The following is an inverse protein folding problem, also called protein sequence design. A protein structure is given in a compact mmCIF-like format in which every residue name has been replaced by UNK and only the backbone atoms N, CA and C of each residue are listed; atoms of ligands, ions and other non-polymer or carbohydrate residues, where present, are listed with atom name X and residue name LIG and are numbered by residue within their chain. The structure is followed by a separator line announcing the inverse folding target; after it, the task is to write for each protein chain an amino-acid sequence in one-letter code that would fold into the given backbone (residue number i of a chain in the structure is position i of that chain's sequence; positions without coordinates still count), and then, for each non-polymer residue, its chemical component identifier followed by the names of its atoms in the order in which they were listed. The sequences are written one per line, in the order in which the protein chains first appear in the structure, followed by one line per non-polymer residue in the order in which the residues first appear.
data_IF_374800970701
#
_entry.id   IF_374800970701
#
_cell.length_a   1.000
_cell.length_b   1.000
_cell.length_c   1.000
_cell.angle_alpha   90.00
_cell.angle_beta   90.00
_cell.angle_gamma   90.00
#
_symmetry.space_group_name_H-M   'P 1'
#
loop_
_entity.id
_entity.type
_entity.pdbx_description
1 polymer ?
#
# COMPACT_ATOMS: atom_id res chain seq x y z
N UNK A 1 -5.70 -15.30 17.30
CA UNK A 1 -6.24 -14.60 17.59
C UNK A 1 -5.70 -12.42 17.41
N UNK A 2 -6.83 -11.72 17.62
CA UNK A 2 -6.12 -10.62 17.74
C UNK A 2 -6.16 -9.75 18.88
N UNK A 3 -6.57 -10.72 19.79
CA UNK A 3 -7.03 -10.43 20.86
C UNK A 3 -6.17 -10.02 21.52
N UNK A 4 -4.81 -10.61 21.52
CA UNK A 4 -3.27 -9.97 22.55
C UNK A 4 -2.09 -9.15 21.81
N UNK A 5 -2.40 -8.31 20.69
CA UNK A 5 -1.61 -7.33 20.30
C UNK A 5 -1.74 -5.83 20.76
N UNK A 6 -0.54 -5.36 21.14
CA UNK A 6 -0.36 -4.18 21.59
C UNK A 6 -0.84 -3.64 20.60
N UNK A 7 -0.86 -2.05 20.86
CA UNK A 7 -1.03 -1.08 20.28
C UNK A 7 -1.95 -1.08 18.74
N UNK A 8 -2.38 -2.28 18.49
CA UNK A 8 -4.10 -2.63 17.69
C UNK A 8 -5.50 -1.87 18.22
N UNK A 9 -5.87 -0.84 17.65
CA UNK A 9 -7.28 -0.51 17.91
C UNK A 9 -7.85 -1.18 16.55
N UNK A 10 -9.31 -1.82 17.04
CA UNK A 10 -10.10 -2.34 15.80
C UNK A 10 -11.79 -1.85 15.96
N UNK A 11 -11.99 -1.63 14.86
CA UNK A 11 -13.61 -0.69 14.46
C UNK A 11 -14.65 -1.86 13.64
N UNK A 12 -15.95 -1.73 13.66
CA UNK A 12 -16.69 -2.52 12.99
C UNK A 12 -17.86 -1.34 12.12
N UNK A 13 -17.71 -1.49 10.81
CA UNK A 13 -18.51 -0.73 10.40
C UNK A 13 -19.56 -1.66 9.48
N UNK A 14 -20.20 -1.64 9.40
CA UNK A 14 -21.89 -2.46 8.87
C UNK A 14 -22.65 -1.88 7.94
N UNK A 15 -22.46 -2.46 6.78
CA UNK A 15 -23.86 -1.85 5.86
C UNK A 15 -25.08 -2.81 5.42
N UNK A 16 -25.95 -2.48 4.88
CA UNK A 16 -27.53 -3.37 4.54
C UNK A 16 -27.72 -4.04 5.50
N UNK A 17 -27.85 -3.73 6.83
CA UNK A 17 -28.29 -4.12 8.38
C UNK A 17 -29.61 -3.52 8.88
N UNK A 18 -29.54 -2.25 8.81
CA UNK A 18 -30.59 -1.75 9.22
C UNK A 18 -31.94 -1.38 8.22
N UNK A 19 -32.03 -1.01 7.28
CA UNK A 19 -32.89 -0.75 5.85
C UNK A 19 -33.47 -2.31 5.69
N UNK A 20 -34.65 -2.40 5.19
CA UNK A 20 -34.56 -3.90 4.64
C UNK A 20 -34.80 -3.22 2.43
N UNK A 21 -34.79 -4.49 2.19
CA UNK A 21 -34.91 -3.88 0.68
C UNK A 21 -36.20 -4.68 0.60
N UNK A 22 -36.84 -4.40 -0.33
CA UNK A 22 -36.91 -2.78 -1.47
C UNK A 22 -37.83 -2.07 0.17
N UNK A 23 -37.35 -0.43 0.09
CA UNK A 23 -36.54 0.33 -0.73
C UNK A 23 -35.48 0.02 -0.79
N UNK A 24 -34.59 0.52 -1.67
CA UNK A 24 -33.21 0.97 -2.03
C UNK A 24 -32.78 1.84 -0.85
N UNK A 25 -31.73 1.66 -0.19
CA UNK A 25 -30.96 2.72 0.97
C UNK A 25 -29.76 2.30 1.00
N UNK A 26 -28.62 3.48 -0.25
CA UNK A 26 -28.17 3.77 -0.33
C UNK A 26 -26.74 4.37 1.05
N UNK A 27 -27.51 4.92 2.09
CA UNK A 27 -27.06 5.37 3.23
C UNK A 27 -26.64 4.68 4.55
N UNK A 28 -27.33 3.26 4.22
CA UNK A 28 -26.74 2.28 5.25
C UNK A 28 -25.99 1.41 5.29
N UNK A 29 -25.49 2.35 6.46
CA UNK A 29 -23.80 1.88 6.15
C UNK A 29 -23.26 2.77 7.66
N UNK A 30 -23.31 1.91 8.88
CA UNK A 30 -22.84 2.72 10.40
C UNK A 30 -21.97 1.52 11.42
N UNK A 31 -21.76 2.45 11.86
CA UNK A 31 -20.29 2.75 12.56
C UNK A 31 -20.69 2.10 14.04
N UNK A 32 -20.55 0.36 14.34
CA UNK A 32 -21.59 -0.36 15.05
C UNK A 32 -20.58 -0.93 16.00
N UNK A 33 -18.64 -0.94 16.02
CA UNK A 33 -18.19 -0.85 17.27
C UNK A 33 -17.02 0.20 16.79
N UNK A 34 -17.10 0.90 17.61
CA UNK A 34 -15.99 2.11 17.72
C UNK A 34 -14.66 1.96 18.21
N UNK A 35 -13.57 2.81 17.26
CA UNK A 35 -12.38 2.23 17.93
C UNK A 35 -11.96 1.96 18.94
N UNK A 36 -11.56 0.63 19.09
CA UNK A 36 -10.81 -0.14 21.22
C UNK A 36 -10.10 -1.11 20.35
N UNK A 37 -9.12 -0.96 21.93
CA UNK A 37 -7.86 -1.25 21.90
C UNK A 37 -8.55 -3.50 21.51
N UNK A 38 -8.02 -4.23 20.51
CA UNK A 38 -7.84 -5.35 20.50
C UNK A 38 -8.86 -6.30 21.17
N UNK A 39 -8.43 -6.42 22.22
CA UNK A 39 -9.11 -6.95 23.61
C UNK A 39 -10.30 -6.68 23.78
N UNK A 40 -10.79 -5.43 23.66
CA UNK A 40 -12.12 -4.87 24.24
C UNK A 40 -12.84 -5.28 22.86
N UNK A 41 -12.26 -4.83 21.90
CA UNK A 41 -13.09 -4.30 20.71
C UNK A 41 -13.88 -6.53 19.83
N UNK A 42 -12.74 -6.94 20.08
CA UNK A 42 -12.93 -8.39 19.54
C UNK A 42 -14.53 -9.00 20.15
N UNK A 43 -14.31 -8.65 21.84
CA UNK A 43 -15.92 -9.20 22.43
C UNK A 43 -16.44 -8.57 22.06
N UNK A 44 -17.29 -7.00 21.96
CA UNK A 44 -17.86 -6.44 21.41
C UNK A 44 -18.29 -6.60 19.90
N UNK A 45 -17.38 -6.48 19.00
CA UNK A 45 -17.82 -7.31 17.54
C UNK A 45 -18.43 -8.75 17.64
N UNK A 46 -18.35 -9.60 18.30
CA UNK A 46 -18.59 -11.10 18.38
C UNK A 46 -19.79 -10.79 18.68
N UNK A 47 -20.53 -10.11 19.61
CA UNK A 47 -21.46 -9.67 20.33
C UNK A 47 -22.41 -9.00 19.47
N UNK A 48 -22.11 -7.96 18.58
CA UNK A 48 -22.72 -7.33 17.71
C UNK A 48 -22.92 -8.22 16.72
N UNK A 49 -22.11 -8.64 15.90
CA UNK A 49 -22.39 -10.04 14.76
C UNK A 49 -23.65 -10.81 15.28
N UNK A 50 -23.28 -11.10 16.53
CA UNK A 50 -24.48 -12.77 17.09
C UNK A 50 -25.69 -12.07 16.54
N UNK A 51 -25.97 -10.79 16.38
CA UNK A 51 -27.65 -9.91 16.16
C UNK A 51 -28.10 -9.45 14.99
N UNK A 52 -27.00 -9.12 14.42
CA UNK A 52 -27.12 -8.57 12.98
C UNK A 52 -27.46 -9.55 12.43
N UNK A 53 -28.16 -8.90 11.49
CA UNK A 53 -28.87 -9.83 10.21
C UNK A 53 -28.89 -9.19 8.48
N UNK A 54 -28.56 -9.47 7.89
CA UNK A 54 -28.30 -8.99 6.39
C UNK A 54 -29.38 -8.62 6.15
N UNK A 55 -30.07 -7.39 5.62
CA UNK A 55 -31.42 -7.25 4.83
C UNK A 55 -31.76 -6.33 3.97
N UNK A 56 -30.59 -5.01 3.61
CA UNK A 56 -30.75 -3.94 2.63
C UNK A 56 -29.59 -4.47 1.74
N UNK A 57 -29.81 -2.92 1.20
CA UNK A 57 -28.87 -2.93 -0.07
C UNK A 57 -27.30 -3.16 0.59
N UNK A 58 -26.55 -3.10 -0.97
CA UNK A 58 -25.12 -3.06 -0.80
C UNK A 58 -24.05 -1.97 -1.33
N UNK A 59 -24.52 -1.12 -0.11
CA UNK A 59 -23.55 0.43 -0.65
C UNK A 59 -22.19 0.47 -0.22
N UNK A 60 -21.21 -0.66 -0.88
CA UNK A 60 -19.57 -0.64 -0.45
C UNK A 60 -19.13 0.95 -0.97
N UNK A 61 -18.83 1.22 -1.54
CA UNK A 61 -18.50 3.01 -1.80
C UNK A 61 -18.61 3.71 -0.87
N UNK A 62 -20.10 4.09 -0.71
CA UNK A 62 -20.56 4.71 0.53
C UNK A 62 -19.66 4.14 1.90
N UNK A 63 -19.79 2.94 2.19
CA UNK A 63 -19.06 2.63 3.14
C UNK A 63 -17.94 2.76 3.51
N UNK A 64 -17.17 2.97 2.30
CA UNK A 64 -15.60 3.06 2.01
C UNK A 64 -15.13 4.22 2.48
N UNK A 65 -15.87 5.60 2.27
CA UNK A 65 -16.21 6.89 2.27
C UNK A 65 -16.19 7.24 3.71
N UNK A 66 -17.39 6.30 4.70
CA UNK A 66 -17.51 6.53 5.78
C UNK A 66 -16.64 5.93 7.17
N UNK A 67 -16.36 4.57 6.22
CA UNK A 67 -15.08 4.05 6.78
C UNK A 67 -13.70 4.92 7.25
N UNK A 68 -13.42 5.56 6.43
CA UNK A 68 -12.02 6.57 6.31
C UNK A 68 -12.53 7.53 7.18
N UNK A 69 -13.47 8.27 7.50
CA UNK A 69 -14.31 8.99 8.15
C UNK A 69 -14.13 8.66 9.73
N UNK A 70 -14.01 7.48 9.67
CA UNK A 70 -14.30 6.74 10.99
C UNK A 70 -12.66 6.65 12.03
N UNK A 71 -11.74 6.93 11.41
CA UNK A 71 -10.35 6.82 11.92
C UNK A 71 -10.39 7.97 12.89
N UNK A 72 -9.26 8.03 13.83
CA UNK A 72 -9.23 8.93 14.87
C UNK A 72 -8.52 9.77 14.46
N UNK A 73 -7.39 9.89 13.94
CA UNK A 73 -6.28 10.29 13.54
C UNK A 73 -5.51 9.74 12.13
N UNK A 74 -4.48 10.48 11.34
CA UNK A 74 -3.88 9.97 9.97
C UNK A 74 -2.38 9.76 10.39
N UNK A 75 -2.18 9.60 11.39
CA UNK A 75 -0.85 9.89 12.15
C UNK A 75 -0.63 7.88 12.55
N UNK A 76 -1.49 7.19 12.57
CA UNK A 76 -1.20 5.81 12.91
C UNK A 76 -1.60 5.14 11.11
N UNK A 77 -1.15 3.87 11.25
CA UNK A 77 -1.26 3.14 9.93
C UNK A 77 -2.68 2.19 9.62
N UNK A 78 -3.83 3.00 8.93
CA UNK A 78 -5.46 3.14 9.18
C UNK A 78 -5.72 1.67 8.04
N UNK A 79 -5.91 1.09 8.24
CA UNK A 79 -6.11 -0.15 7.28
C UNK A 79 -8.06 -0.50 7.39
N UNK A 80 -8.49 -0.83 5.87
CA UNK A 80 -10.01 -1.24 6.06
C UNK A 80 -9.58 -2.86 5.30
N UNK A 81 -10.31 -3.43 6.34
CA UNK A 81 -10.78 -4.81 5.30
C UNK A 81 -11.82 -4.99 5.71
N UNK A 82 -12.68 -5.15 3.75
CA UNK A 82 -13.79 -5.15 3.36
C UNK A 82 -14.36 -6.43 2.76
N UNK A 83 -15.24 -6.88 3.84
CA UNK A 83 -16.11 -8.19 3.20
C UNK A 83 -17.29 -7.94 2.79
N UNK A 84 -17.55 -9.05 2.08
CA UNK A 84 -18.56 -8.89 0.85
C UNK A 84 -18.97 -10.23 0.46
N UNK A 85 -20.53 -10.26 0.15
CA UNK A 85 -20.51 -11.32 -0.50
C UNK A 85 -21.29 -10.81 -1.67
N UNK A 86 -21.63 -9.70 -2.18
CA UNK A 86 -22.40 -8.88 -3.14
C UNK A 86 -21.34 -7.95 -3.68
N UNK A 87 -22.00 -7.59 -4.56
CA UNK A 87 -21.64 -5.96 -5.66
C UNK A 87 -21.74 -4.50 -4.99
N UNK A 88 -21.16 -3.58 -5.78
CA UNK A 88 -21.88 -2.38 -5.26
C UNK A 88 -22.97 -2.17 -5.72
N UNK A 89 -24.12 -2.07 -5.42
CA UNK A 89 -25.20 -1.70 -5.40
C UNK A 89 -26.30 -0.06 -5.64
N UNK A 90 -25.31 0.74 -5.46
CA UNK A 90 -25.66 2.04 -5.46
C UNK A 90 -24.53 2.39 -6.98
N UNK A 91 -25.05 4.34 -6.88
CA UNK A 91 -24.68 4.85 -7.80
C UNK A 91 -23.07 5.18 -8.04
N UNK A 92 -22.60 5.09 -6.88
CA UNK A 92 -20.61 5.44 -6.85
C UNK A 92 -19.82 4.21 -7.20
N UNK A 93 -18.85 4.48 -7.38
CA UNK A 93 -17.87 3.54 -7.84
C UNK A 93 -17.13 3.43 -7.04
N UNK A 94 -16.98 2.04 -6.59
CA UNK A 94 -15.83 2.18 -4.98
C UNK A 94 -14.64 2.35 -5.93
N UNK A 95 -14.04 2.05 -6.95
CA UNK A 95 -12.26 2.11 -7.06
C UNK A 95 -12.25 4.01 -7.47
N UNK A 96 -13.44 4.77 -7.51
CA UNK A 96 -13.05 6.13 -7.48
C UNK A 96 -13.12 6.78 -6.44
N UNK A 97 -13.69 5.96 -5.65
CA UNK A 97 -13.59 6.19 -3.89
C UNK A 97 -12.19 5.94 -3.30
N UNK A 98 -12.05 4.94 -3.47
CA UNK A 98 -10.54 4.17 -3.10
C UNK A 98 -9.63 5.06 -3.72
N UNK A 99 -9.36 5.61 -4.80
CA UNK A 99 -8.49 6.57 -5.21
C UNK A 99 -8.10 7.36 -4.87
N UNK A 100 -9.86 8.54 -4.34
CA UNK A 100 -9.84 9.49 -3.63
C UNK A 100 -9.10 9.43 -2.30
N UNK A 101 -9.18 8.31 -1.54
CA UNK A 101 -8.82 7.90 -0.11
C UNK A 101 -8.03 7.98 -0.33
N UNK A 102 -6.61 7.03 -0.77
CA UNK A 102 -5.39 7.06 -1.02
C UNK A 102 -5.15 8.37 -0.89
N UNK A 103 -5.21 9.14 -2.12
CA UNK A 103 -4.72 10.51 -2.34
C UNK A 103 -4.67 11.51 -1.60
N UNK A 104 -5.83 11.30 -0.03
CA UNK A 104 -5.76 12.02 0.90
C UNK A 104 -4.86 11.63 1.92
N UNK A 105 -4.31 10.13 1.47
CA UNK A 105 -3.24 9.84 2.86
C UNK A 105 -3.75 8.82 3.71
N UNK A 106 -4.79 8.12 3.20
CA UNK A 106 -5.22 7.51 3.77
C UNK A 106 -4.54 5.75 3.39
N UNK A 107 -3.81 4.95 4.42
CA UNK A 107 -3.52 3.51 3.46
C UNK A 107 -4.61 2.76 3.46
N UNK A 108 -5.32 3.11 2.00
CA UNK A 108 -6.54 2.52 1.66
C UNK A 108 -6.04 1.79 0.96
N UNK A 109 -5.53 0.32 0.81
CA UNK A 109 -5.76 -1.11 -0.23
C UNK A 109 -6.75 -1.62 0.75
N UNK A 110 -7.65 -1.61 0.98
CA UNK A 110 -8.48 -2.19 1.47
C UNK A 110 -8.27 -3.41 0.93
N UNK A 111 -8.28 -4.88 2.35
CA UNK A 111 -8.19 -6.53 1.75
C UNK A 111 -9.62 -6.18 1.20
N UNK A 112 -9.93 -6.85 0.22
CA UNK A 112 -11.36 -7.28 0.01
C UNK A 112 -11.52 -9.03 -0.21
N UNK A 113 -12.65 -9.20 0.82
CA UNK A 113 -12.62 -10.75 1.21
C UNK A 113 -14.05 -11.10 0.06
N UNK A 114 -13.79 -11.46 -0.88
CA UNK A 114 -15.18 -11.94 -1.24
C UNK A 114 -15.54 -13.44 -1.18
N UNK A 115 -17.08 -13.68 -0.44
CA UNK A 115 -17.05 -14.74 -0.15
C UNK A 115 -18.31 -15.17 -1.09
N UNK A 116 -18.04 -16.29 -1.78
CA UNK A 116 -19.05 -16.87 -2.80
C UNK A 116 -19.38 -16.19 -4.06
N UNK A 117 -18.15 -14.56 -4.10
CA UNK A 117 -18.49 -14.48 -5.69
C UNK A 117 -18.34 -14.96 -6.41
N UNK A 118 -19.11 -14.72 -7.87
CA UNK A 118 -17.95 -15.30 -9.06
C UNK A 118 -16.64 -14.45 -9.54
N UNK A 119 -15.86 -15.15 -10.44
CA UNK A 119 -14.40 -15.24 -10.69
C UNK A 119 -14.50 -13.30 -11.46
N UNK A 120 -15.80 -13.57 -12.33
CA UNK A 120 -16.06 -12.49 -13.26
C UNK A 120 -15.71 -10.82 -11.97
N UNK A 121 -16.32 -10.99 -10.74
CA UNK A 121 -16.28 -9.61 -9.70
C UNK A 121 -15.17 -9.20 -9.50
N UNK A 122 -13.95 -10.30 -9.54
CA UNK A 122 -12.65 -10.06 -8.63
C UNK A 122 -11.72 -8.83 -9.91
N UNK A 123 -12.24 -8.33 -10.62
CA UNK A 123 -11.69 -7.15 -11.76
C UNK A 123 -12.68 -6.16 -11.35
N UNK A 124 -13.57 -5.93 -11.01
CA UNK A 124 -14.45 -4.86 -10.39
C UNK A 124 -13.73 -4.51 -8.53
N UNK A 125 -12.99 -5.24 -8.28
CA UNK A 125 -12.29 -4.98 -6.92
C UNK A 125 -11.19 -5.02 -7.13
N UNK A 126 -10.21 -5.06 -7.96
CA UNK A 126 -8.73 -4.88 -8.25
C UNK A 126 -8.12 -4.17 -8.18
N UNK A 127 -9.40 -2.39 -8.52
CA UNK A 127 -9.06 -1.21 -7.67
C UNK A 127 -9.04 -0.46 -6.81
N UNK A 128 -9.73 -1.85 -6.08
CA UNK A 128 -10.35 -1.18 -4.15
C UNK A 128 -9.39 -1.75 -4.17
N UNK A 129 -8.73 -3.09 -3.85
CA UNK A 129 -7.44 -3.51 -2.38
C UNK A 129 -7.72 -5.00 -3.35
N UNK A 130 -6.17 -5.58 -2.55
CA UNK A 130 -5.67 -6.77 -2.89
C UNK A 130 -7.03 -7.68 -2.63
N UNK A 131 -7.66 -8.47 -3.31
CA UNK A 131 -8.61 -9.36 -3.56
C UNK A 131 -8.46 -10.77 -2.81
N UNK A 132 -9.36 -11.29 -2.42
CA UNK A 132 -9.32 -12.58 -1.64
C UNK A 132 -10.92 -13.72 -2.07
N UNK A 133 -10.57 -14.53 -2.48
CA UNK A 133 -11.58 -15.06 -2.47
C UNK A 133 -12.20 -16.51 -1.77
N UNK A 134 -12.76 -16.66 -0.99
CA UNK A 134 -13.01 -17.09 -0.01
C UNK A 134 -14.55 -18.30 -0.26
N UNK A 135 -14.80 -19.45 -0.37
CA UNK A 135 -15.25 -20.46 -1.08
C UNK A 135 -16.15 -20.91 0.13
N UNK A 136 -15.41 -20.72 1.19
CA UNK A 136 -16.68 -21.35 2.67
C UNK A 136 -15.57 -20.97 3.48
N UNK A 137 -16.05 -21.51 4.97
CA UNK A 137 -15.59 -20.87 6.16
C UNK A 137 -14.53 -20.93 6.37
N UNK A 138 -14.15 -21.93 6.18
CA UNK A 138 -12.18 -22.55 6.13
C UNK A 138 -11.70 -22.24 5.87
N UNK A 139 -11.78 -21.69 4.47
CA UNK A 139 -10.81 -20.58 3.66
C UNK A 139 -11.05 -19.50 3.68
N UNK A 140 -12.48 -18.42 4.47
CA UNK A 140 -12.54 -17.40 4.73
C UNK A 140 -11.62 -17.45 6.11
N UNK A 141 -11.45 -18.26 7.27
CA UNK A 141 -10.64 -18.06 8.32
C UNK A 141 -9.41 -17.94 7.86
N UNK A 142 -8.76 -18.97 7.07
CA UNK A 142 -7.17 -18.94 6.32
C UNK A 142 -6.85 -17.46 6.04
N UNK A 143 -7.48 -17.14 4.93
CA UNK A 143 -7.30 -15.80 4.63
C UNK A 143 -7.92 -14.32 5.65
N UNK A 144 -8.60 -14.29 6.71
CA UNK A 144 -8.84 -13.40 7.31
C UNK A 144 -7.34 -13.63 8.54
N UNK A 145 -6.70 -14.88 8.40
CA UNK A 145 -5.55 -14.93 9.39
C UNK A 145 -4.14 -14.22 8.36
N UNK A 146 -4.07 -14.53 7.48
CA UNK A 146 -3.26 -14.24 6.43
C UNK A 146 -3.41 -12.60 6.22
N UNK A 147 -4.36 -11.86 6.12
CA UNK A 147 -4.67 -10.48 6.26
C UNK A 147 -4.23 -9.79 7.44
N UNK A 148 -4.72 -10.54 8.43
CA UNK A 148 -4.13 -10.06 9.78
C UNK A 148 -2.53 -10.09 9.50
N UNK A 149 -1.99 -10.77 9.07
CA UNK A 149 0.08 -11.10 9.36
C UNK A 149 0.21 -9.86 8.60
N UNK A 150 -0.14 -10.06 7.28
CA UNK A 150 0.05 -8.45 6.69
C UNK A 150 -0.09 -7.25 7.48
N UNK A 151 -1.06 -6.85 8.17
CA UNK A 151 -1.26 -6.01 9.44
C UNK A 151 -0.27 -5.94 10.01
N UNK A 152 0.17 -6.73 10.97
CA UNK A 152 0.84 -6.82 11.90
C UNK A 152 2.30 -6.94 12.31
N UNK A 153 2.79 -7.87 11.19
CA UNK A 153 4.29 -8.22 11.30
C UNK A 153 5.19 -7.22 10.63
N UNK A 154 6.07 -7.00 11.43
CA UNK A 154 7.51 -6.30 10.98
C UNK A 154 8.15 -6.48 9.94
N UNK A 155 7.72 -5.72 8.80
CA UNK A 155 8.53 -5.78 7.42
C UNK A 155 9.47 -5.06 7.29
N UNK A 156 10.69 -5.56 6.82
CA UNK A 156 11.48 -4.66 6.48
C UNK A 156 12.11 -5.11 4.77
N UNK A 157 12.74 -4.08 4.28
CA UNK A 157 13.49 -4.29 2.83
C UNK A 157 14.77 -2.99 2.63
N UNK A 158 15.73 -4.46 2.34
CA UNK A 158 16.99 -3.66 1.56
C UNK A 158 16.73 -3.33 0.18
N UNK A 159 17.47 -2.52 -0.46
CA UNK A 159 17.92 -2.45 -1.62
C UNK A 159 19.11 -2.44 -1.74
N UNK A 160 19.41 -3.66 -2.74
CA UNK A 160 21.18 -3.70 -3.23
C UNK A 160 21.25 -3.31 -4.54
N UNK A 161 21.86 -2.20 -4.42
CA UNK A 161 22.62 -0.93 -6.00
C UNK A 161 23.69 -2.28 -5.94
N UNK A 162 23.35 -2.64 -7.82
CA UNK A 162 24.48 -3.65 -8.17
C UNK A 162 25.13 -3.07 -9.32
N UNK A 163 26.49 -3.38 -9.10
CA UNK A 163 28.00 -2.98 -9.95
C UNK A 163 27.81 -3.89 -11.33
N UNK A 164 28.37 -3.70 -12.23
CA UNK A 164 28.62 -4.54 -12.90
C UNK A 164 28.98 -5.79 -13.15
N UNK A 165 29.31 -6.32 -12.10
CA UNK A 165 29.72 -7.63 -11.65
C UNK A 165 28.44 -8.06 -10.87
N UNK A 166 27.28 -7.44 -10.77
CA UNK A 166 26.41 -7.99 -10.03
C UNK A 166 26.31 -7.89 -8.11
N UNK A 167 27.65 -7.12 -7.85
CA UNK A 167 27.75 -6.85 -6.50
C UNK A 167 27.06 -5.85 -6.06
N UNK A 168 27.19 -5.65 -4.42
CA UNK A 168 25.98 -4.79 -3.91
C UNK A 168 26.76 -3.84 -3.52
N UNK A 169 27.80 -3.13 -4.53
CA UNK A 169 28.62 -2.20 -3.99
C UNK A 169 28.39 -0.30 -4.25
N UNK A 170 27.30 -0.60 -5.06
CA UNK A 170 26.94 0.67 -5.36
C UNK A 170 26.38 1.57 -4.23
N UNK A 171 26.35 3.05 -3.97
CA UNK A 171 26.00 3.52 -2.94
C UNK A 171 25.79 5.27 -3.07
N UNK A 172 25.47 5.66 -2.11
CA UNK A 172 25.16 7.27 -2.40
C UNK A 172 23.96 7.88 -3.57
N UNK A 173 22.92 7.09 -3.62
CA UNK A 173 21.89 7.60 -4.76
C UNK A 173 20.71 7.53 -3.61
N UNK A 174 19.98 8.25 -4.29
CA UNK A 174 18.79 8.84 -3.36
C UNK A 174 17.87 7.50 -4.34
N UNK A 175 17.39 7.13 -3.37
CA UNK A 175 15.86 5.55 -3.37
C UNK A 175 14.93 6.51 -3.32
N UNK A 176 13.81 6.22 -4.10
CA UNK A 176 12.22 6.36 -3.99
C UNK A 176 11.77 5.18 -4.09
N UNK A 177 10.62 4.88 -3.09
CA UNK A 177 9.16 3.71 -3.15
C UNK A 177 8.40 4.58 -3.49
N UNK A 178 7.87 4.12 -4.78
CA UNK A 178 6.40 5.17 -5.08
C UNK A 178 5.53 4.25 -4.89
N UNK A 179 4.22 4.34 -4.34
CA UNK A 179 2.60 3.20 -4.55
C UNK A 179 2.44 3.14 -5.98
N UNK A 180 2.21 2.03 -6.34
CA UNK A 180 2.08 1.60 -7.76
C UNK A 180 1.10 2.19 -8.08
N UNK A 181 0.04 1.89 -7.63
CA UNK A 181 -1.75 2.60 -7.52
C UNK A 181 -1.78 4.57 -7.63
N UNK A 182 -1.08 4.86 -7.20
CA UNK A 182 -1.47 6.33 -6.64
C UNK A 182 0.02 7.11 -7.67
N UNK A 183 1.15 6.27 -7.66
CA UNK A 183 2.70 7.05 -7.96
C UNK A 183 3.11 8.10 -6.67
N UNK A 184 2.22 8.42 -5.99
CA UNK A 184 3.01 8.90 -4.92
C UNK A 184 4.13 8.37 -3.87
N UNK A 185 4.80 9.25 -3.83
CA UNK A 185 6.12 8.65 -2.74
C UNK A 185 6.03 8.39 -1.82
N UNK A 186 6.18 7.04 -1.09
CA UNK A 186 5.73 6.54 0.52
C UNK A 186 7.25 6.78 1.02
N UNK A 187 8.47 6.26 0.83
CA UNK A 187 9.34 5.87 0.98
C UNK A 187 10.50 6.99 0.11
N UNK A 188 11.51 7.54 1.04
CA UNK A 188 12.45 8.30 0.51
C UNK A 188 13.67 8.26 1.12
N UNK A 189 14.78 7.72 0.52
CA UNK A 189 16.09 7.89 1.58
C UNK A 189 17.60 8.10 0.51
N UNK A 190 18.48 8.34 1.21
CA UNK A 190 19.58 7.74 0.59
C UNK A 190 20.72 6.60 0.92
N UNK A 191 20.45 6.01 -0.10
CA UNK A 191 21.03 4.76 0.42
C UNK A 191 22.24 4.67 0.88
N UNK A 192 22.57 3.94 1.64
CA UNK A 192 24.18 4.05 2.45
C UNK A 192 24.41 2.52 2.95
N UNK A 193 25.77 2.52 3.39
CA UNK A 193 26.17 0.99 4.00
C UNK A 193 26.32 1.28 5.32
N UNK A 194 26.16 0.27 6.31
CA UNK A 194 26.15 0.01 7.96
C UNK A 194 27.62 -0.06 7.65
N UNK A 195 27.83 -0.05 8.72
CA UNK A 195 29.59 0.18 9.67
C UNK A 195 30.38 -1.33 9.08
N UNK A 196 29.57 -2.15 8.53
CA UNK A 196 29.85 -3.31 8.33
C UNK A 196 29.90 -3.72 7.11
N UNK A 197 29.25 -3.27 6.28
CA UNK A 197 29.26 -2.76 4.57
C UNK A 197 28.08 -3.82 4.33
N UNK A 198 26.92 -3.54 5.14
CA UNK A 198 25.36 -4.07 4.53
C UNK A 198 24.57 -2.32 4.15
N UNK A 199 23.80 -2.67 3.15
CA UNK A 199 22.72 -1.34 2.65
C UNK A 199 21.78 -1.69 3.68
N UNK A 200 21.48 -0.01 4.14
CA UNK A 200 20.20 0.00 5.04
C UNK A 200 19.02 -0.90 4.92
N UNK A 201 18.90 -0.62 5.98
CA UNK A 201 17.49 -1.54 6.29
C UNK A 201 16.14 -0.71 6.49
N UNK A 202 14.98 -0.54 5.62
CA UNK A 202 14.14 0.28 6.16
C UNK A 202 12.74 -0.39 6.40
N UNK A 203 11.83 -0.06 7.54
CA UNK A 203 10.52 -0.90 7.83
C UNK A 203 9.57 0.07 6.56
N UNK A 204 8.81 -0.96 5.89
CA UNK A 204 8.12 -1.06 4.63
C UNK A 204 6.51 -1.43 5.00
N UNK A 205 5.57 -0.90 4.32
CA UNK A 205 4.49 -1.79 4.55
C UNK A 205 4.24 -2.40 3.59
N UNK A 206 3.85 -4.20 3.79
CA UNK A 206 3.73 -4.89 3.07
C UNK A 206 2.51 -5.08 2.43
N UNK A 207 1.21 -3.83 2.58
CA UNK A 207 0.11 -3.93 1.96
C UNK A 207 0.61 -3.43 0.63
N UNK A 208 1.42 -2.45 0.31
CA UNK A 208 1.11 -1.98 -0.95
C UNK A 208 2.26 -2.81 -1.66
N UNK A 209 1.64 -2.44 -3.63
CA UNK A 209 2.95 -2.79 -4.59
C UNK A 209 3.37 -1.45 -4.57
N UNK A 210 4.89 -1.42 -4.72
CA UNK A 210 5.84 -0.29 -5.54
C UNK A 210 6.61 -0.75 -6.34
N UNK A 211 6.70 1.10 -6.82
CA UNK A 211 7.79 1.31 -8.11
C UNK A 211 8.59 2.11 -7.58
N UNK A 212 9.76 1.05 -7.55
CA UNK A 212 11.30 1.82 -6.83
C UNK A 212 12.07 2.10 -7.72
N UNK A 213 12.30 3.14 -7.21
CA UNK A 213 13.46 3.91 -8.57
C UNK A 213 14.59 4.28 -7.16
N UNK A 214 15.96 4.40 -8.12
CA UNK A 214 17.14 4.55 -7.87
C UNK A 214 17.45 5.89 -8.68
N UNK A 215 17.74 6.98 -7.98
CA UNK A 215 18.08 8.25 -8.66
C UNK A 215 19.53 8.14 -9.26
N UNK A 216 19.88 7.65 -10.15
CA UNK A 216 21.18 7.58 -11.19
C UNK A 216 21.30 8.23 -11.83
N UNK A 217 21.96 8.49 -13.33
CA UNK A 217 21.86 9.21 -14.29
C UNK A 217 21.96 8.63 -15.41
N UNK A 218 21.51 7.97 -16.25
CA UNK A 218 19.71 8.00 -15.90
C UNK A 218 19.42 7.41 -14.74
N UNK A 219 18.07 7.67 -14.14
CA UNK A 219 17.67 6.77 -13.05
C UNK A 219 17.07 5.26 -13.32
N UNK A 220 17.44 4.27 -12.46
CA UNK A 220 16.86 2.72 -12.95
C UNK A 220 15.86 2.49 -12.08
N UNK A 221 14.65 1.70 -12.62
CA UNK A 221 13.53 1.69 -11.61
C UNK A 221 13.41 0.68 -12.06
N UNK A 222 12.30 -0.23 -11.36
CA UNK A 222 11.97 -1.92 -10.85
C UNK A 222 10.23 -1.58 -10.41
N UNK A 223 9.33 -1.74 -11.17
CA UNK A 223 8.06 -1.67 -11.15
C UNK A 223 7.41 -2.91 -10.82
N UNK A 224 6.23 -2.73 -10.19
CA UNK A 224 5.15 -4.50 -9.63
C UNK A 224 5.91 -4.97 -8.74
N UNK A 225 6.93 -4.17 -7.68
CA UNK A 225 7.73 -4.65 -6.67
C UNK A 225 6.35 -5.34 -5.62
N UNK A 226 6.03 -6.25 -4.90
CA UNK A 226 5.34 -6.79 -4.17
C UNK A 226 6.94 -7.51 -3.09
N UNK A 227 5.74 -7.17 -1.74
CA UNK A 227 6.42 -7.10 -0.45
C UNK A 227 6.14 -8.08 0.33
N UNK A 228 6.76 -9.07 0.60
CA UNK A 228 6.67 -10.33 1.25
C UNK A 228 6.26 -9.80 2.87
N UNK A 229 5.24 -10.14 3.53
CA UNK A 229 4.87 -9.90 4.88
C UNK A 229 5.77 -10.24 5.81
N UNK A 230 5.77 -9.53 7.44
CA UNK A 230 6.32 -10.54 8.21
C UNK A 230 8.43 -10.99 8.03
N UNK A 231 8.52 -10.37 6.43
CA UNK A 231 9.93 -11.12 6.35
C UNK A 231 11.15 -9.90 6.22
N UNK A 232 12.47 -9.74 5.99
CA UNK A 232 13.00 -8.88 5.33
C UNK A 232 13.18 -9.45 3.93
N UNK A 233 13.13 -8.56 3.01
CA UNK A 233 12.67 -8.31 2.11
C UNK A 233 14.13 -7.83 1.17
N UNK A 234 14.57 -8.37 -0.03
CA UNK A 234 15.84 -7.85 -0.96
C UNK A 234 15.31 -7.28 -1.93
N UNK A 235 15.76 -6.02 -2.64
CA UNK A 235 15.27 -5.54 -4.10
C UNK A 235 16.50 -5.46 -4.20
N UNK A 236 17.11 -5.89 -5.67
CA UNK A 236 18.39 -5.85 -6.53
C UNK A 236 17.73 -4.73 -7.92
N UNK A 237 18.67 -3.72 -8.06
CA UNK A 237 18.94 -2.82 -8.85
C UNK A 237 20.30 -3.00 -9.37
N UNK A 238 20.34 -2.96 -10.70
CA UNK A 238 21.51 -3.10 -11.08
C UNK A 238 21.78 -1.22 -11.67
N UNK A 239 22.66 -1.14 -10.93
CA UNK A 239 23.16 0.86 -10.60
C UNK A 239 24.72 1.13 -10.79
N UNK A 240 25.51 0.37 -11.85
CA UNK A 240 26.93 0.52 -12.04
C UNK A 240 26.82 2.09 -12.42
N UNK A 241 27.93 2.50 -11.06
CA UNK A 241 28.36 4.15 -11.31
C UNK A 241 29.42 4.40 -12.18
N UNK A 242 29.81 5.23 -12.80
CA UNK A 242 31.32 5.89 -13.16
C UNK A 242 31.17 7.26 -12.64
N UNK A 243 32.52 7.74 -12.86
CA UNK A 243 32.90 8.41 -12.60
C UNK A 243 33.57 9.57 -13.62
N UNK A 244 32.70 10.67 -13.37
CA UNK A 244 32.95 11.91 -14.46
C UNK A 244 33.87 12.78 -13.60
N UNK A 245 35.00 12.80 -14.68
CA UNK A 245 36.19 14.20 -13.77
C UNK A 245 35.69 15.31 -15.01
N UNK A 246 35.59 16.42 -14.67
CA UNK A 246 35.08 17.49 -15.56
C UNK A 246 36.25 18.69 -15.14
N UNK A 247 37.73 18.73 -15.81
CA UNK A 247 38.34 19.83 -15.49
C UNK A 247 38.47 20.98 -16.59
N UNK A 248 38.19 22.50 -16.15
CA UNK A 248 37.94 23.75 -16.58
C UNK A 248 39.22 24.65 -15.99
N UNK A 249 40.01 25.33 -17.12
CA UNK A 249 40.80 26.20 -16.57
C UNK A 249 40.67 27.51 -16.49
N UNK A 250 39.27 27.84 -17.18
CA UNK A 250 38.72 29.48 -16.63
C UNK A 250 37.92 29.53 -15.22
N UNK A 251 38.15 31.11 -15.17
CA UNK A 251 37.58 31.62 -14.13
C UNK A 251 35.39 31.85 -14.27
N UNK A 252 35.19 31.37 -15.20
CA UNK A 252 34.20 32.01 -15.66
C UNK A 252 32.86 30.33 -14.96
N UNK A 253 31.45 30.67 -14.89
CA UNK A 253 30.68 29.68 -14.42
C UNK A 253 30.33 29.04 -15.86
N UNK A 254 30.09 27.64 -15.87
CA UNK A 254 30.30 26.64 -16.40
C UNK A 254 28.77 25.80 -16.53
N UNK A 255 28.06 25.12 -17.73
CA UNK A 255 26.92 24.38 -17.15
C UNK A 255 27.46 23.08 -18.35
N UNK A 256 27.30 21.73 -17.38
CA UNK A 256 27.35 20.91 -18.52
C UNK A 256 26.17 19.88 -18.84
N UNK A 257 25.94 19.70 -19.94
CA UNK A 257 24.84 18.77 -19.99
C UNK A 257 25.15 17.48 -20.29
N UNK A 258 24.88 15.97 -19.73
CA UNK A 258 24.63 14.50 -20.46
C UNK A 258 23.72 14.41 -20.96
N UNK A 259 23.95 13.73 -21.76
CA UNK A 259 23.12 13.51 -23.29
C UNK A 259 22.96 11.97 -23.48
N UNK A 260 22.26 10.89 -23.66
CA UNK A 260 22.92 9.32 -24.17
C UNK A 260 23.06 9.75 -26.03
N UNK A 261 24.54 8.96 -26.17
CA UNK A 261 24.82 9.16 -27.72
C UNK A 261 23.85 8.94 -28.49
N UNK A 262 23.18 9.42 -29.54
CA UNK A 262 22.16 9.49 -30.74
C UNK A 262 20.78 10.12 -30.26
N UNK A 263 21.08 10.62 -29.10
CA UNK A 263 19.53 10.75 -28.84
C UNK A 263 19.59 12.59 -28.43
N UNK A 264 18.74 13.07 -28.90
CA UNK A 264 18.46 14.79 -28.49
C UNK A 264 17.87 14.66 -26.56
N UNK A 265 17.73 14.37 -26.20
CA UNK A 265 17.34 14.25 -24.58
C UNK A 265 18.06 14.30 -23.85
N UNK A 266 17.77 15.26 -22.90
CA UNK A 266 19.14 15.39 -22.03
C UNK A 266 18.72 14.58 -20.99
N UNK A 267 19.90 14.10 -20.36
CA UNK A 267 20.11 13.09 -19.30
C UNK A 267 20.14 14.06 -17.68
N UNK A 268 20.57 15.22 -17.97
CA UNK A 268 21.47 15.52 -16.42
C UNK A 268 21.23 17.11 -17.04
N UNK A 269 21.80 18.24 -16.31
CA UNK A 269 22.06 19.39 -16.47
C UNK A 269 22.68 20.01 -14.99
N UNK A 270 23.96 20.25 -15.19
CA UNK A 270 24.59 20.32 -13.62
C UNK A 270 25.45 21.72 -13.86
N UNK A 271 25.28 22.91 -12.81
CA UNK A 271 26.15 24.24 -12.80
C UNK A 271 27.30 23.87 -12.24
N UNK A 272 28.07 24.84 -13.02
CA UNK A 272 29.24 24.73 -11.79
C UNK A 272 30.05 26.13 -11.92
N UNK A 273 29.64 26.73 -10.49
CA UNK A 273 30.09 28.03 -9.98
C UNK A 273 31.81 27.83 -9.72
#
# INVERSE_FOLDING_TARGET
SLSNLDNLEIALRVYGHKSPFPPKDCEDSYLEVNFLPSDIAADLIKKKLSVIKSRGTTPIARSLQEGAKDFPNNKSRNIVILITDGMEECDMDPCLVSKSLQNEGFILKPFVIGVGLDKSYKKSFDCVGKFFDATNESEFKDILNIVISHVIDNTTVQVNLLDNENMATETNINVTFYDNFTNLPKYNYVHTFDNFGYPDTIAIDPVLTYNVTAHTIPPVSLNDVSIIPGRHNIIALKTPQGKLEVNIKSKNSYKYIIRKSGMDSILHVQDLN
#
